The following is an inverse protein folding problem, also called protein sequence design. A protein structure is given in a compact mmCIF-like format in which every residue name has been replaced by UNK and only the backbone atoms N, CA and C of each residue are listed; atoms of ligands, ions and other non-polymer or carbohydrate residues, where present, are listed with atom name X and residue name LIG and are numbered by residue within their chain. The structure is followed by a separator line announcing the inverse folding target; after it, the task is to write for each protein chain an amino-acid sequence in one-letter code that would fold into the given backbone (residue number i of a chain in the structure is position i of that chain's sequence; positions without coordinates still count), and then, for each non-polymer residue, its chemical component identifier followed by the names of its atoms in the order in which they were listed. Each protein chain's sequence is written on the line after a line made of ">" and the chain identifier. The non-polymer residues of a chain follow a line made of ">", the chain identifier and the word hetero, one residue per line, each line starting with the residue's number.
data_IF_476068262256
#
_entry.id   IF_476068262256
#
_cell.length_a   1.000
_cell.length_b   1.000
_cell.length_c   1.000
_cell.angle_alpha   90.00
_cell.angle_beta   90.00
_cell.angle_gamma   90.00
#
_symmetry.space_group_name_H-M   'P 1'
#
loop_
_entity.id
_entity.type
_entity.pdbx_description
1 polymer ?
#
# COMPACT_ATOMS: atom_id res chain seq x y z
N UNK A 1 -20.34 -7.95 -17.00
CA UNK A 1 -19.25 -8.05 -17.29
C UNK A 1 -19.64 -6.96 -19.00
N UNK A 2 -18.87 -5.34 -19.08
CA UNK A 2 -18.98 -4.72 -20.32
C UNK A 2 -18.84 -5.87 -21.50
N UNK A 3 -19.21 -5.97 -22.60
CA UNK A 3 -19.66 -6.49 -23.67
C UNK A 3 -18.41 -5.41 -24.28
N UNK A 4 -17.16 -6.04 -24.80
CA UNK A 4 -16.39 -5.06 -25.66
C UNK A 4 -16.80 -5.04 -26.95
N UNK A 5 -17.29 -4.25 -27.65
CA UNK A 5 -17.88 -4.73 -29.12
C UNK A 5 -16.06 -4.99 -30.36
N UNK A 6 -16.09 -5.72 -31.23
CA UNK A 6 -15.21 -5.56 -31.98
C UNK A 6 -14.55 -4.52 -32.90
N UNK A 7 -13.67 -4.37 -33.71
CA UNK A 7 -13.50 -3.05 -33.77
C UNK A 7 -14.34 -2.94 -35.66
N UNK A 8 -13.84 -3.72 -36.22
CA UNK A 8 -15.19 -3.63 -36.95
C UNK A 8 -16.27 -3.49 -36.81
N UNK A 9 -17.19 -3.73 -36.07
CA UNK A 9 -18.31 -3.47 -35.30
C UNK A 9 -19.11 -2.15 -34.85
N UNK A 10 -17.08 -1.48 -34.11
CA UNK A 10 -17.32 -0.10 -34.36
C UNK A 10 -17.47 0.56 -34.78
N UNK A 11 -16.74 0.36 -36.00
CA UNK A 11 -16.59 1.33 -37.40
C UNK A 11 -18.14 1.03 -37.90
N UNK A 12 -18.73 -0.24 -38.18
CA UNK A 12 -19.90 -0.31 -38.86
C UNK A 12 -20.74 0.90 -38.07
N UNK A 13 -21.09 0.50 -36.72
CA UNK A 13 -22.19 1.30 -35.79
C UNK A 13 -21.92 2.69 -35.93
N UNK A 14 -20.62 3.26 -35.37
CA UNK A 14 -20.31 4.67 -35.91
C UNK A 14 -20.71 5.63 -37.33
N UNK A 15 -20.73 4.37 -38.28
CA UNK A 15 -21.18 4.93 -39.65
C UNK A 15 -22.67 4.87 -39.88
N UNK A 16 -23.67 3.55 -39.32
CA UNK A 16 -24.89 4.18 -39.15
C UNK A 16 -25.45 4.72 -37.68
N UNK A 17 -24.59 5.62 -37.17
CA UNK A 17 -25.05 6.47 -36.13
C UNK A 17 -25.12 7.90 -37.01
N UNK A 18 -23.61 8.14 -37.70
CA UNK A 18 -23.73 9.50 -38.21
C UNK A 18 -24.45 9.54 -39.59
N UNK A 19 -24.85 8.53 -40.21
CA UNK A 19 -25.65 8.81 -40.95
C UNK A 19 -27.05 8.84 -40.76
N UNK A 20 -28.06 8.48 -39.72
CA UNK A 20 -29.31 8.84 -38.96
C UNK A 20 -29.34 9.42 -38.14
N UNK A 21 -27.82 9.95 -38.04
CA UNK A 21 -27.64 11.84 -37.34
C UNK A 21 -27.94 13.08 -38.27
N UNK A 22 -27.19 12.46 -39.55
CA UNK A 22 -27.43 13.86 -40.71
C UNK A 22 -28.49 13.29 -41.56
N UNK A 23 -29.30 12.77 -41.90
CA UNK A 23 -30.85 12.36 -42.34
C UNK A 23 -31.81 13.36 -41.78
N UNK A 24 -31.00 14.55 -42.94
CA UNK A 24 -32.06 15.61 -42.40
C UNK A 24 -33.03 16.30 -43.75
N UNK A 25 -32.78 15.11 -44.88
CA UNK A 25 -33.93 16.26 -46.09
C UNK A 25 -34.18 14.70 -47.04
N UNK A 26 -35.02 13.58 -45.68
CA UNK A 26 -36.12 12.50 -45.95
C UNK A 26 -37.67 12.85 -45.46
N UNK A 27 -38.38 12.56 -45.85
CA UNK A 27 -39.49 12.54 -45.19
C UNK A 27 -40.11 12.22 -43.65
N UNK A 28 -40.60 13.06 -43.09
CA UNK A 28 -40.85 13.08 -42.02
C UNK A 28 -40.96 12.26 -40.96
N UNK A 29 -39.86 11.43 -40.67
CA UNK A 29 -40.71 10.30 -39.69
C UNK A 29 -40.36 11.00 -38.57
N UNK A 30 -40.82 10.68 -37.37
CA UNK A 30 -41.09 11.24 -36.14
C UNK A 30 -39.35 10.89 -35.64
N UNK A 31 -39.02 12.38 -35.30
CA UNK A 31 -37.89 12.79 -34.53
C UNK A 31 -37.34 11.52 -33.20
N UNK A 32 -38.60 10.96 -32.40
CA UNK A 32 -38.94 10.88 -31.31
C UNK A 32 -37.89 9.55 -31.18
N UNK A 33 -37.37 9.15 -32.01
CA UNK A 33 -36.92 7.41 -31.95
C UNK A 33 -35.38 7.55 -32.23
N UNK A 34 -34.36 7.96 -32.62
CA UNK A 34 -32.79 7.80 -33.28
C UNK A 34 -32.13 6.92 -32.77
N UNK A 35 -32.69 6.95 -31.22
CA UNK A 35 -31.89 5.48 -29.92
C UNK A 35 -32.49 3.96 -30.15
N UNK A 36 -34.04 4.59 -30.22
CA UNK A 36 -34.82 2.98 -30.83
C UNK A 36 -34.69 2.70 -32.22
N UNK A 37 -34.29 3.19 -33.43
CA UNK A 37 -34.10 2.70 -34.44
C UNK A 37 -32.71 1.97 -34.62
N UNK A 38 -32.00 2.87 -33.92
CA UNK A 38 -30.13 2.37 -33.61
C UNK A 38 -30.32 1.08 -33.22
N UNK A 39 -31.20 1.21 -31.96
CA UNK A 39 -31.35 -0.19 -31.37
C UNK A 39 -31.85 -1.19 -32.48
N UNK A 40 -32.60 -1.14 -32.68
CA UNK A 40 -33.32 -2.00 -33.83
C UNK A 40 -32.32 -2.40 -35.19
N UNK A 41 -31.95 -1.95 -35.45
CA UNK A 41 -30.70 -1.60 -36.59
C UNK A 41 -29.24 -2.63 -36.44
N UNK A 42 -29.00 -2.04 -35.25
CA UNK A 42 -27.50 -3.12 -34.47
C UNK A 42 -27.79 -3.58 -33.98
N UNK A 43 -29.49 -4.38 -33.53
CA UNK A 43 -29.34 -5.59 -32.51
C UNK A 43 -29.04 -5.33 -30.94
N UNK A 44 -28.94 -4.23 -30.73
CA UNK A 44 -27.98 -3.49 -29.32
C UNK A 44 -28.72 -2.85 -28.06
N UNK A 45 -28.85 -3.28 -26.99
CA UNK A 45 -29.33 -2.42 -26.18
C UNK A 45 -28.93 -0.96 -25.87
N UNK A 46 -29.89 -0.33 -26.20
CA UNK A 46 -30.02 1.45 -25.81
C UNK A 46 -28.93 2.00 -24.61
N UNK A 47 -28.46 1.67 -23.84
CA UNK A 47 -27.17 1.81 -23.23
C UNK A 47 -26.00 1.30 -23.64
N UNK A 48 -25.90 0.58 -24.84
CA UNK A 48 -24.98 0.51 -25.62
C UNK A 48 -24.64 1.16 -26.59
N UNK A 49 -25.94 1.70 -26.97
CA UNK A 49 -25.70 2.87 -28.27
C UNK A 49 -25.60 4.03 -27.87
N UNK A 50 -26.37 4.35 -26.49
CA UNK A 50 -25.81 5.38 -25.75
C UNK A 50 -23.79 5.43 -25.46
N UNK A 51 -23.70 4.53 -24.81
CA UNK A 51 -21.83 4.33 -24.77
C UNK A 51 -21.46 4.56 -26.13
N UNK A 52 -21.80 3.94 -27.16
CA UNK A 52 -21.20 4.11 -28.42
C UNK A 52 -20.95 5.81 -28.89
N UNK A 53 -22.64 6.26 -29.11
CA UNK A 53 -22.35 8.03 -29.15
C UNK A 53 -21.05 8.59 -28.53
N UNK A 54 -21.17 8.34 -27.10
CA UNK A 54 -20.24 9.10 -25.98
C UNK A 54 -18.40 8.85 -26.84
N UNK A 55 -18.20 7.31 -27.01
CA UNK A 55 -17.26 7.29 -27.67
C UNK A 55 -16.69 7.78 -28.80
N UNK A 56 -17.18 8.03 -29.75
CA UNK A 56 -17.72 8.46 -31.14
C UNK A 56 -17.49 10.00 -30.72
N UNK A 57 -18.73 10.88 -30.22
CA UNK A 57 -17.88 11.82 -29.49
C UNK A 57 -16.75 12.37 -28.83
N UNK A 58 -16.00 11.44 -28.33
CA UNK A 58 -14.80 11.43 -27.92
C UNK A 58 -13.98 11.43 -28.79
N UNK A 59 -13.79 10.24 -29.46
CA UNK A 59 -12.88 10.05 -30.87
C UNK A 59 -13.07 11.90 -31.72
N UNK A 60 -14.24 12.61 -31.92
CA UNK A 60 -14.44 13.23 -32.86
C UNK A 60 -13.82 14.83 -32.15
N UNK A 61 -13.59 14.55 -30.88
CA UNK A 61 -13.13 15.68 -29.91
C UNK A 61 -11.43 15.60 -30.23
N UNK A 62 -10.95 13.97 -30.09
CA UNK A 62 -9.61 14.35 -29.87
C UNK A 62 -9.04 14.57 -31.34
N UNK A 63 -9.68 13.69 -32.25
CA UNK A 63 -9.35 14.54 -34.30
C UNK A 63 -9.60 16.30 -34.02
N UNK A 64 -10.32 16.68 -33.43
CA UNK A 64 -10.27 17.98 -33.98
C UNK A 64 -9.13 18.96 -32.84
N UNK A 65 -8.95 18.32 -31.58
CA UNK A 65 -8.09 19.06 -31.38
C UNK A 65 -6.39 18.73 -31.82
N UNK A 66 -6.63 16.97 -32.01
CA UNK A 66 -5.38 16.54 -32.87
C UNK A 66 -5.14 18.21 -34.41
N UNK A 67 -6.69 18.54 -34.91
CA UNK A 67 -6.33 19.06 -36.20
C UNK A 67 -6.01 20.69 -35.77
N UNK A 68 -6.08 21.26 -34.45
CA UNK A 68 -6.00 22.37 -34.03
C UNK A 68 -4.42 22.37 -33.84
N UNK A 69 -3.77 21.45 -33.25
CA UNK A 69 -2.24 21.30 -32.85
C UNK A 69 -1.75 21.17 -34.17
N UNK A 70 -2.13 20.33 -35.17
CA UNK A 70 -1.06 19.94 -36.41
C UNK A 70 -1.25 21.04 -37.29
N UNK A 71 -2.10 22.36 -37.16
CA UNK A 71 -1.18 23.61 -37.61
C UNK A 71 0.06 24.26 -36.93
N UNK A 72 0.28 23.80 -35.84
CA UNK A 72 2.09 23.68 -35.26
C UNK A 72 2.23 22.99 -35.12
N UNK A 73 3.79 22.55 -35.97
CA UNK A 73 4.55 21.86 -35.69
C UNK A 73 4.46 20.14 -36.31
N UNK A 74 5.54 19.84 -37.27
CA UNK A 74 5.02 18.58 -37.88
C UNK A 74 6.11 17.59 -36.76
N UNK A 75 5.45 16.80 -35.98
CA UNK A 75 6.19 15.08 -35.89
C UNK A 75 5.56 14.30 -35.07
N UNK A 76 5.39 13.20 -36.07
CA UNK A 76 5.23 11.51 -34.87
C UNK A 76 4.42 11.17 -34.15
N UNK A 77 3.30 10.82 -35.08
CA UNK A 77 2.49 9.85 -33.62
C UNK A 77 3.21 8.05 -33.54
N UNK A 78 3.07 8.61 -32.14
CA UNK A 78 3.30 6.94 -31.61
C UNK A 78 2.25 6.58 -30.79
N UNK A 79 1.53 5.48 -30.62
CA UNK A 79 0.52 5.13 -29.63
C UNK A 79 0.78 5.11 -28.48
N UNK A 80 0.40 5.86 -27.64
CA UNK A 80 0.88 5.71 -26.43
C UNK A 80 -0.55 4.82 -25.83
N UNK A 81 0.03 3.93 -24.85
CA UNK A 81 -1.09 2.94 -24.17
C UNK A 81 -1.83 3.68 -23.18
N UNK A 82 -3.11 4.29 -23.36
CA UNK A 82 -3.93 4.64 -22.84
C UNK A 82 -3.77 3.99 -20.90
N UNK A 83 -3.39 5.07 -20.29
CA UNK A 83 -3.06 5.15 -18.63
C UNK A 83 -4.34 4.17 -18.45
N UNK A 84 -4.55 3.27 -17.22
CA UNK A 84 -5.79 2.71 -16.72
C UNK A 84 -6.09 3.61 -15.62
N UNK A 85 -7.81 3.77 -15.96
CA UNK A 85 -8.49 4.60 -15.81
C UNK A 85 -9.21 4.98 -14.31
N UNK A 86 -7.90 5.34 -13.44
CA UNK A 86 -8.37 5.59 -12.47
C UNK A 86 -9.77 5.41 -11.33
N UNK A 87 -9.89 4.06 -11.20
CA UNK A 87 -11.38 4.38 -10.47
C UNK A 87 -11.26 5.41 -8.73
N UNK A 88 -12.07 6.54 -8.98
CA UNK A 88 -12.31 7.18 -7.63
C UNK A 88 -12.48 5.92 -6.66
N UNK A 89 -11.31 5.45 -6.08
CA UNK A 89 -11.41 5.26 -4.42
C UNK A 89 -12.13 5.97 -3.46
N UNK A 90 -11.90 5.59 -2.24
CA UNK A 90 -12.52 6.55 -1.05
C UNK A 90 -11.57 7.00 -0.82
N UNK A 91 -11.59 8.65 -0.69
CA UNK A 91 -10.25 9.22 -0.38
C UNK A 91 -9.31 9.38 0.72
N UNK A 92 -8.47 9.21 0.83
CA UNK A 92 -7.98 8.93 1.98
C UNK A 92 -7.59 10.06 3.26
N UNK A 93 -7.28 9.56 4.23
CA UNK A 93 -7.64 10.51 5.10
C UNK A 93 -6.23 11.13 5.21
N UNK A 94 -6.57 12.29 4.63
CA UNK A 94 -5.06 13.53 4.71
C UNK A 94 -5.20 14.09 6.50
N UNK A 95 -3.87 13.65 6.80
CA UNK A 95 -3.56 14.02 8.28
C UNK A 95 -2.99 15.51 8.05
N UNK A 96 -3.63 16.60 8.97
CA UNK A 96 -2.46 17.93 9.40
C UNK A 96 -1.37 17.42 9.93
N UNK A 97 -0.56 18.68 9.50
CA UNK A 97 0.87 18.17 10.35
C UNK A 97 0.70 18.50 11.49
N UNK A 98 0.05 19.05 12.47
CA UNK A 98 -0.51 18.56 13.56
C UNK A 98 -0.47 17.36 13.93
N UNK A 99 -1.46 16.24 13.14
CA UNK A 99 -2.01 15.12 13.83
C UNK A 99 -0.79 14.12 13.23
N UNK A 100 0.61 14.42 12.35
CA UNK A 100 1.31 13.84 11.89
C UNK A 100 2.77 13.87 13.36
N UNK A 101 2.47 14.90 13.83
CA UNK A 101 3.65 15.27 14.99
C UNK A 101 2.72 14.39 16.30
N UNK A 102 1.53 14.73 16.35
CA UNK A 102 0.84 14.02 17.54
C UNK A 102 0.92 12.07 17.51
N UNK A 103 0.73 11.76 16.27
CA UNK A 103 1.44 10.25 15.82
C UNK A 103 2.53 10.36 16.41
N UNK A 104 3.99 10.57 15.94
CA UNK A 104 5.44 11.00 16.10
C UNK A 104 5.51 11.46 17.97
N UNK A 105 4.86 11.89 18.54
CA UNK A 105 4.87 12.22 19.73
C UNK A 105 4.69 10.89 20.29
N UNK A 106 3.33 10.78 20.27
CA UNK A 106 2.52 9.69 21.11
C UNK A 106 3.23 8.26 20.99
N UNK A 107 4.08 8.12 20.28
CA UNK A 107 4.89 6.99 19.55
C UNK A 107 5.92 7.09 20.52
N UNK A 108 6.72 8.19 20.65
CA UNK A 108 7.80 8.58 21.59
C UNK A 108 7.91 8.21 23.00
N UNK A 109 6.31 8.82 23.46
CA UNK A 109 6.05 8.53 25.04
C UNK A 109 5.81 7.52 24.97
N UNK A 110 5.18 6.61 24.72
CA UNK A 110 5.34 4.89 24.55
C UNK A 110 6.46 4.16 25.05
N UNK A 111 7.28 4.66 24.24
CA UNK A 111 9.03 4.32 24.19
C UNK A 111 9.21 4.77 25.84
N UNK A 112 9.18 6.11 26.25
CA UNK A 112 9.55 6.25 27.29
C UNK A 112 8.80 5.83 28.46
N UNK A 113 7.77 5.26 28.41
CA UNK A 113 6.76 4.67 29.19
C UNK A 113 7.39 3.18 29.18
N UNK A 114 8.66 2.60 28.97
CA UNK A 114 8.64 1.22 28.47
C UNK A 114 7.86 0.69 28.36
N UNK A 115 7.27 0.70 26.95
CA UNK A 115 6.40 -0.10 26.19
C UNK A 115 6.71 0.24 25.07
N UNK A 116 6.35 -1.19 24.19
CA UNK A 116 6.50 -0.91 22.64
C UNK A 116 5.48 -0.36 21.93
N UNK A 117 5.35 0.44 21.09
CA UNK A 117 4.07 1.08 20.53
C UNK A 117 3.88 -0.21 19.63
N UNK A 118 2.58 -0.67 19.56
CA UNK A 118 1.39 -1.66 18.63
C UNK A 118 1.01 -0.40 18.25
N UNK A 119 0.08 -1.18 16.51
CA UNK A 119 -0.49 0.00 16.51
C UNK A 119 -1.97 -0.06 17.30
N UNK A 120 -1.96 -1.12 18.13
CA UNK A 120 -3.44 -1.14 18.96
C UNK A 120 -3.44 -0.22 20.22
N UNK A 121 -1.86 -0.13 21.07
CA UNK A 121 -1.67 0.51 21.88
C UNK A 121 -1.40 2.02 21.35
N UNK A 122 -0.96 2.05 20.30
CA UNK A 122 -0.64 3.78 19.86
C UNK A 122 -2.12 4.36 19.38
N UNK A 123 -2.91 3.44 18.81
CA UNK A 123 -4.51 3.67 18.50
C UNK A 123 -5.43 4.31 19.88
N UNK A 124 -4.77 3.42 20.66
CA UNK A 124 -5.87 3.93 22.56
C UNK A 124 -5.36 4.52 22.67
N UNK A 125 -4.15 4.91 23.16
CA UNK A 125 -3.37 6.49 23.26
C UNK A 125 -4.04 7.64 22.88
N UNK A 126 -3.82 7.49 21.02
CA UNK A 126 -4.47 8.64 20.63
C UNK A 126 -5.66 8.73 20.45
N UNK A 127 -6.51 7.94 20.24
CA UNK A 127 -8.17 7.97 21.16
C UNK A 127 -8.44 8.44 22.25
N UNK A 128 -7.49 8.02 23.16
CA UNK A 128 -8.04 8.35 24.95
C UNK A 128 -7.87 9.83 24.75
N UNK A 129 -6.52 10.76 24.12
CA UNK A 129 -5.65 11.89 24.37
C UNK A 129 -6.47 12.92 23.86
N UNK A 130 -6.81 11.91 22.74
CA UNK A 130 -7.83 13.01 21.29
C UNK A 130 -8.81 12.45 20.85
N UNK A 131 -9.79 12.28 21.54
CA UNK A 131 -11.26 11.61 20.69
C UNK A 131 -11.67 12.04 19.17
N UNK A 132 -11.58 13.23 19.15
CA UNK A 132 -11.65 13.78 17.77
C UNK A 132 -10.45 13.28 16.71
N UNK A 133 -9.59 12.95 17.24
CA UNK A 133 -8.77 12.11 16.02
C UNK A 133 -9.21 11.37 14.65
N UNK A 134 -9.04 12.03 13.75
CA UNK A 134 -9.50 11.47 12.16
C UNK A 134 -9.38 10.17 11.88
N UNK A 135 -8.41 9.91 12.82
CA UNK A 135 -7.82 7.96 12.54
C UNK A 135 -8.50 7.40 13.72
N UNK A 136 -9.56 6.36 13.51
CA UNK A 136 -10.20 5.39 13.94
C UNK A 136 -9.92 4.16 13.61
N UNK A 137 -9.49 3.82 13.05
CA UNK A 137 -9.05 2.41 12.29
C UNK A 137 -7.25 1.97 12.13
N UNK A 138 -7.25 0.58 12.96
CA UNK A 138 -5.53 0.41 12.88
C UNK A 138 -4.50 0.22 11.26
N UNK A 139 -5.93 0.15 10.41
CA UNK A 139 -5.58 -0.13 9.13
C UNK A 139 -5.23 1.23 8.21
N UNK A 140 -5.90 2.58 8.70
CA UNK A 140 -5.48 3.88 8.39
C UNK A 140 -4.22 4.19 9.25
N UNK A 141 -4.38 4.36 10.66
CA UNK A 141 -3.36 4.20 11.27
C UNK A 141 -1.80 3.82 10.44
N UNK A 142 -2.01 2.60 10.12
CA UNK A 142 -0.57 1.41 9.84
C UNK A 142 -0.50 2.40 8.21
N UNK A 143 -1.59 2.63 7.61
CA UNK A 143 -1.00 3.29 6.27
C UNK A 143 -0.33 4.92 6.73
N UNK A 144 -0.32 5.66 7.28
CA UNK A 144 0.03 7.29 8.09
C UNK A 144 1.34 6.87 8.40
N UNK A 145 1.35 5.47 9.60
CA UNK A 145 2.41 5.48 9.86
C UNK A 145 3.64 4.93 9.07
N UNK A 146 3.33 4.48 8.28
CA UNK A 146 4.30 4.13 6.42
C UNK A 146 4.33 5.44 5.46
N UNK A 147 3.39 6.42 5.53
CA UNK A 147 3.54 7.57 4.88
C UNK A 147 4.46 8.52 5.50
N UNK A 148 4.61 8.35 6.53
CA UNK A 148 5.26 9.32 7.70
C UNK A 148 6.55 8.50 8.11
N UNK A 149 7.03 7.38 7.20
CA UNK A 149 8.35 7.28 7.36
C UNK A 149 8.84 6.50 7.94
N UNK A 150 7.48 5.75 8.85
CA UNK A 150 7.90 4.73 10.03
C UNK A 150 8.38 2.96 9.10
N UNK A 151 8.95 2.40 10.10
CA UNK A 151 9.52 0.81 9.48
C UNK A 151 9.32 0.23 10.42
N UNK A 152 8.41 -1.03 10.18
CA UNK A 152 8.39 -2.59 10.89
C UNK A 152 9.32 -3.25 10.77
N UNK A 153 10.45 -3.27 11.33
CA UNK A 153 11.24 -4.70 11.09
C UNK A 153 12.16 -5.29 12.31
N UNK A 154 12.48 -6.17 11.80
CA UNK A 154 13.53 -6.87 12.62
C UNK A 154 14.51 -5.86 13.69
N UNK A 155 14.31 -6.14 14.97
CA UNK A 155 15.62 -5.85 15.89
C UNK A 155 16.97 -6.45 16.02
N UNK A 156 17.89 -5.94 15.23
CA UNK A 156 19.07 -6.00 15.23
C UNK A 156 19.58 -6.58 16.82
N UNK A 157 19.67 -8.37 16.63
CA UNK A 157 20.40 -8.69 18.23
C UNK A 157 21.59 -8.09 18.20
N UNK A 158 22.11 -7.71 19.35
CA UNK A 158 23.51 -7.67 19.88
C UNK A 158 24.46 -8.96 19.33
N UNK A 159 25.32 -9.26 18.02
CA UNK A 159 26.23 -10.40 17.98
C UNK A 159 27.47 -10.48 18.97
N UNK A 160 27.02 -11.46 19.17
CA UNK A 160 27.78 -12.09 19.85
C UNK A 160 28.87 -12.58 19.13
N UNK A 161 30.14 -11.77 19.19
CA UNK A 161 31.41 -12.89 18.21
C UNK A 161 31.79 -13.99 18.69
N UNK A 162 30.91 -15.16 18.41
CA UNK A 162 31.27 -16.56 19.05
C UNK A 162 32.31 -16.98 17.89
N UNK A 163 33.05 -16.59 17.04
CA UNK A 163 34.56 -16.29 16.08
C UNK A 163 35.40 -15.72 16.79
N UNK A 164 35.00 -15.48 17.72
CA UNK A 164 36.25 -14.52 18.60
C UNK A 164 37.45 -15.76 19.17
N UNK A 165 39.02 -15.58 18.90
CA UNK A 165 39.72 -16.41 18.98
C UNK A 165 39.86 -16.85 20.96
N UNK A 166 39.38 -15.70 21.63
CA UNK A 166 38.91 -16.07 22.97
C UNK A 166 37.95 -16.88 23.61
N UNK A 167 36.98 -17.01 22.74
CA UNK A 167 35.46 -17.72 22.99
C UNK A 167 36.35 -18.96 22.15
N UNK A 168 36.54 -19.10 21.32
CA UNK A 168 36.96 -20.48 20.83
C UNK A 168 38.10 -20.93 21.60
N UNK A 169 39.10 -20.46 22.09
CA UNK A 169 40.22 -21.31 23.43
C UNK A 169 39.22 -21.62 24.58
N UNK A 170 38.19 -20.94 25.40
CA UNK A 170 37.68 -21.22 26.17
C UNK A 170 37.02 -22.65 26.16
N UNK A 171 36.08 -22.52 24.71
CA UNK A 171 35.40 -23.78 24.48
C UNK A 171 36.19 -24.91 24.01
N UNK A 172 37.23 -25.04 23.37
CA UNK A 172 38.52 -25.92 23.49
C UNK A 172 39.27 -26.66 25.27
N UNK A 173 39.58 -25.51 25.58
CA UNK A 173 39.44 -25.83 27.23
C UNK A 173 38.22 -26.64 27.46
N UNK A 174 36.72 -26.09 27.82
CA UNK A 174 35.66 -26.84 28.29
C UNK A 174 35.58 -28.27 27.82
N UNK A 175 35.65 -28.55 26.15
CA UNK A 175 35.94 -29.95 26.13
C UNK A 175 36.70 -30.76 26.29
N UNK A 176 37.89 -30.48 26.38
CA UNK A 176 38.68 -31.34 26.87
C UNK A 176 38.53 -32.01 28.44
N UNK A 177 37.88 -31.17 28.89
CA UNK A 177 37.20 -31.22 30.30
C UNK A 177 36.39 -32.34 30.47
N UNK A 178 35.50 -32.20 29.12
CA UNK A 178 34.57 -32.58 29.15
C UNK A 178 34.71 -34.05 29.05
N UNK A 179 35.56 -34.15 28.19
CA UNK A 179 35.94 -35.37 27.74
C UNK A 179 36.94 -36.67 28.54
N UNK A 180 37.40 -35.83 29.33
CA UNK A 180 38.33 -36.53 30.24
C UNK A 180 37.72 -37.20 31.76
N UNK A 181 36.24 -36.23 31.44
CA UNK A 181 35.14 -37.15 32.78
C UNK A 181 34.80 -37.80 31.73
N UNK A 182 34.24 -38.04 30.47
CA UNK A 182 33.71 -39.36 29.74
C UNK A 182 34.30 -39.96 30.08
N UNK A 183 35.85 -40.37 30.20
CA UNK A 183 36.61 -41.37 30.02
C UNK A 183 36.65 -41.71 31.62
N UNK A 184 36.21 -41.06 32.71
CA UNK A 184 36.41 -41.30 33.81
C UNK A 184 35.48 -42.26 34.25
N UNK A 185 34.10 -42.24 33.44
CA UNK A 185 32.73 -42.56 33.81
C UNK A 185 32.07 -41.87 34.62
N UNK A 186 32.25 -40.26 35.15
CA UNK A 186 31.70 -39.66 35.37
C UNK A 186 30.28 -39.52 35.42
N UNK A 187 29.43 -39.23 36.23
CA UNK A 187 27.44 -38.98 35.92
C UNK A 187 27.55 -37.01 35.86
N UNK A 188 27.21 -37.05 34.31
CA UNK A 188 26.94 -35.31 34.25
C UNK A 188 25.48 -34.95 34.46
N UNK A 189 25.40 -34.02 34.41
CA UNK A 189 24.06 -33.82 34.83
C UNK A 189 24.45 -31.77 34.17
N UNK A 190 23.63 -31.86 33.52
CA UNK A 190 23.04 -29.72 32.58
C UNK A 190 22.23 -29.53 33.21
N UNK A 191 21.87 -28.19 34.04
CA UNK A 191 21.20 -27.48 34.33
C UNK A 191 21.12 -26.39 33.17
N UNK A 192 20.44 -25.59 32.64
CA UNK A 192 20.18 -24.47 31.95
C UNK A 192 19.05 -23.44 32.81
N UNK A 193 19.36 -22.74 32.80
CA UNK A 193 18.36 -21.50 33.61
C UNK A 193 18.06 -20.35 32.57
N UNK A 194 17.04 -20.50 32.25
CA UNK A 194 16.57 -19.77 31.18
C UNK A 194 15.43 -18.40 32.11
N UNK A 195 15.89 -17.58 32.40
CA UNK A 195 15.78 -16.18 32.66
C UNK A 195 14.74 -15.41 31.76
N UNK A 196 13.07 -15.63 32.08
CA UNK A 196 12.39 -15.09 31.68
C UNK A 196 12.09 -13.63 32.01
N UNK A 197 13.22 -12.70 31.47
CA UNK A 197 13.28 -11.48 31.37
C UNK A 197 12.29 -10.44 30.95
N UNK A 198 11.46 -9.57 31.87
CA UNK A 198 10.16 -9.02 31.91
C UNK A 198 10.60 -7.60 30.38
N UNK A 199 11.68 -7.55 30.56
CA UNK A 199 12.40 -6.26 29.48
C UNK A 199 13.00 -6.81 28.42
N UNK A 200 12.37 -7.89 27.95
CA UNK A 200 13.51 -8.72 26.74
C UNK A 200 13.11 -7.85 25.56
N UNK A 201 14.02 -7.93 24.78
CA UNK A 201 13.73 -6.77 23.41
C UNK A 201 12.59 -7.58 22.83
N UNK A 202 11.89 -7.28 22.25
CA UNK A 202 10.80 -7.90 20.94
C UNK A 202 11.75 -7.56 20.18
N UNK A 203 11.67 -9.34 19.22
CA UNK A 203 12.17 -9.60 17.48
C UNK A 203 12.06 -8.75 16.51
N UNK A 204 10.63 -7.84 16.29
CA UNK A 204 10.11 -7.06 15.69
C UNK A 204 9.65 -5.70 16.22
N UNK A 205 10.02 -4.60 15.67
CA UNK A 205 9.38 -2.99 16.14
C UNK A 205 9.23 -2.46 15.33
N UNK A 206 8.21 -1.25 15.50
CA UNK A 206 8.79 0.17 14.54
C UNK A 206 9.15 0.80 14.89
N UNK A 207 10.12 1.33 14.08
CA UNK A 207 11.30 2.61 13.85
C UNK A 207 10.22 3.87 13.38
N UNK A 208 10.97 4.90 14.08
CA UNK A 208 10.69 6.17 13.65
C UNK A 208 11.91 6.34 12.36
N UNK A 209 11.50 7.39 11.78
CA UNK A 209 12.61 7.83 10.42
C UNK A 209 13.64 8.17 10.87
N UNK A 210 13.75 8.90 11.89
CA UNK A 210 15.67 8.89 13.16
C UNK A 210 15.86 7.31 13.60
N UNK A 211 15.10 5.89 13.31
CA UNK A 211 15.78 4.72 13.53
C UNK A 211 15.68 4.55 15.31
N UNK A 212 14.48 5.46 15.49
CA UNK A 212 14.11 5.36 17.25
C UNK A 212 12.92 4.45 17.27
N UNK A 213 13.34 3.10 17.38
CA UNK A 213 12.39 2.69 17.93
C UNK A 213 12.33 1.17 18.88
N UNK A 214 13.13 1.55 19.65
CA UNK A 214 13.80 0.25 20.59
C UNK A 214 13.41 1.06 22.06
N UNK A 215 13.30 0.14 23.34
CA UNK A 215 13.57 0.58 24.91
C UNK A 215 14.47 1.41 24.69
N UNK A 216 14.77 2.34 25.29
CA UNK A 216 16.26 2.52 25.91
C UNK A 216 16.29 1.45 27.07
N UNK A 217 17.81 1.01 26.79
CA UNK A 217 18.70 -0.24 27.47
C UNK A 217 18.78 0.46 28.83
N UNK A 218 17.99 0.20 29.95
CA UNK A 218 17.66 0.37 31.42
C UNK A 218 19.49 0.07 31.91
N UNK A 219 20.04 1.12 31.98
CA UNK A 219 21.35 1.39 32.91
C UNK A 219 21.46 0.56 34.03
N UNK A 220 20.54 0.13 34.53
CA UNK A 220 20.75 -1.24 35.52
C UNK A 220 21.18 -2.18 35.23
N UNK A 221 22.49 -1.90 36.22
CA UNK A 221 23.27 -3.15 37.05
C UNK A 221 21.59 -3.81 37.64
N UNK A 222 21.49 -4.88 37.61
CA UNK A 222 20.29 -5.71 38.39
C UNK A 222 20.45 -5.46 39.72
N UNK A 223 19.55 -4.68 40.01
CA UNK A 223 19.01 -4.00 41.24
C UNK A 223 17.90 -5.25 41.85
N UNK A 224 18.22 -5.80 42.78
CA UNK A 224 16.89 -6.35 43.83
C UNK A 224 15.82 -6.07 43.98
#
# INVERSE_FOLDING_TARGET
>A
MPKEFSLEFKQLAFSVIDFIENENSGPSIPLNNVTGRLEAILGISQRSVYRLKQKMKELKEDQEEFTRFTRSSSSSLSPTPLSPVSRSGRPKVQLTMFGQDTIRLTFHLLLKDKMYPTLENLLATLLSQYPDFPIKSKTSLHREMKALSFKYRQTKKAKVLMDSVAFQAQRAVYFRKIDSLRLNNSIMYYHDETWLNKNEEKTVVWFDDNDYGRLRKSEGKGTE
#
